data_IF_591359278518
#
_entry.id   IF_591359278518
#
_cell.length_a   1.000
_cell.length_b   1.000
_cell.length_c   1.000
_cell.angle_alpha   90.00
_cell.angle_beta   90.00
_cell.angle_gamma   90.00
#
_symmetry.space_group_name_H-M   'P 1'
#
loop_
_entity.id
_entity.type
_entity.pdbx_description
1 polymer ?
#
# COMPACT_ATOMS: atom_id res chain seq x y z
N UNK A 1 -6.61 -6.34 17.17
CA UNK A 1 -7.40 -6.08 16.92
C UNK A 1 -8.75 -5.52 17.74
N UNK A 2 -8.58 -5.65 19.24
CA UNK A 2 -9.93 -4.80 20.04
C UNK A 2 -9.42 -3.07 19.44
N UNK A 3 -7.94 -2.74 20.19
CA UNK A 3 -7.52 -1.26 19.36
C UNK A 3 -8.41 -1.11 18.07
N UNK A 4 -8.26 -1.70 17.18
CA UNK A 4 -8.38 -1.02 15.94
C UNK A 4 -9.95 -1.16 15.77
N UNK A 5 -10.75 -1.93 16.52
CA UNK A 5 -12.07 -1.67 16.65
C UNK A 5 -13.07 -0.21 17.57
N UNK A 6 -12.35 -0.31 18.77
CA UNK A 6 -11.97 0.96 19.49
C UNK A 6 -11.91 2.18 18.49
N UNK A 7 -10.93 2.24 17.56
CA UNK A 7 -10.55 3.09 16.53
C UNK A 7 -11.63 3.76 15.93
N UNK A 8 -12.23 2.30 15.11
CA UNK A 8 -12.76 2.68 14.11
C UNK A 8 -14.49 3.20 14.58
N UNK A 9 -14.71 2.60 15.55
CA UNK A 9 -16.02 3.36 16.61
C UNK A 9 -15.59 4.81 16.81
N UNK A 10 -14.64 5.03 17.35
CA UNK A 10 -13.95 6.43 18.27
C UNK A 10 -14.27 7.43 17.09
N UNK A 11 -13.00 6.80 16.18
CA UNK A 11 -12.43 8.07 15.27
C UNK A 11 -13.05 7.82 13.54
N UNK A 12 -14.16 6.62 13.38
CA UNK A 12 -14.53 6.89 11.89
C UNK A 12 -15.98 6.78 11.80
N UNK A 13 -16.32 6.90 13.38
CA UNK A 13 -18.11 6.96 13.47
C UNK A 13 -18.88 5.65 12.72
N UNK A 14 -18.49 4.77 12.67
CA UNK A 14 -18.54 2.93 12.38
C UNK A 14 -19.73 2.88 12.76
N UNK A 15 -20.90 2.89 12.58
CA UNK A 15 -22.06 2.54 12.97
C UNK A 15 -22.29 1.34 13.99
N UNK A 16 -22.65 1.28 15.10
CA UNK A 16 -22.90 -0.01 15.99
C UNK A 16 -23.47 -1.12 15.59
N UNK A 17 -24.59 -0.43 14.74
CA UNK A 17 -25.52 -2.11 13.95
C UNK A 17 -25.00 -2.25 12.96
N UNK A 18 -24.32 -2.51 12.33
CA UNK A 18 -23.11 -2.96 10.98
C UNK A 18 -23.17 -4.36 10.89
N UNK A 19 -22.79 -4.64 9.59
CA UNK A 19 -22.20 -6.27 9.46
C UNK A 19 -20.92 -6.16 9.06
N UNK A 20 -19.78 -7.30 10.02
CA UNK A 20 -18.59 -7.41 9.98
C UNK A 20 -18.38 -8.87 8.54
N UNK A 21 -17.10 -8.59 7.71
CA UNK A 21 -16.74 -9.64 7.28
C UNK A 21 -15.25 -9.62 6.94
N UNK A 22 -15.18 -10.78 7.44
CA UNK A 22 -13.29 -11.41 7.15
C UNK A 22 -13.06 -12.26 5.75
N UNK A 23 -12.75 -11.55 5.32
CA UNK A 23 -12.18 -11.92 3.95
C UNK A 23 -10.96 -12.57 3.91
N UNK A 24 -10.86 -13.97 4.32
CA UNK A 24 -9.60 -15.08 4.20
C UNK A 24 -9.33 -15.02 5.77
N UNK A 25 -10.64 -15.43 6.45
CA UNK A 25 -10.95 -15.34 7.95
C UNK A 25 -10.00 -16.36 8.49
N UNK A 26 -9.13 -17.35 7.96
CA UNK A 26 -8.25 -18.60 8.42
C UNK A 26 -8.94 -19.20 9.62
N UNK A 27 -8.51 -19.47 10.66
CA UNK A 27 -9.02 -20.18 11.82
C UNK A 27 -9.97 -19.03 12.57
N UNK A 28 -10.59 -17.79 11.73
CA UNK A 28 -11.83 -17.30 12.60
C UNK A 28 -11.66 -16.21 13.65
N UNK A 29 -10.41 -15.66 13.88
CA UNK A 29 -10.10 -15.56 15.03
C UNK A 29 -10.44 -13.78 15.20
N UNK A 30 -10.38 -12.76 13.84
CA UNK A 30 -10.82 -11.37 13.33
C UNK A 30 -12.41 -11.41 13.32
N UNK A 31 -13.02 -12.32 12.87
CA UNK A 31 -14.27 -12.81 12.62
C UNK A 31 -14.64 -12.84 14.71
N UNK A 32 -14.12 -13.70 15.22
CA UNK A 32 -14.82 -13.58 16.65
C UNK A 32 -14.65 -12.12 17.82
N UNK A 33 -13.67 -11.64 17.07
CA UNK A 33 -13.00 -10.84 17.95
C UNK A 33 -14.08 -9.39 17.90
N UNK A 34 -14.56 -9.59 16.22
CA UNK A 34 -15.83 -8.29 15.67
C UNK A 34 -16.91 -8.44 16.44
N UNK A 35 -17.28 -10.04 16.45
CA UNK A 35 -18.52 -10.26 17.47
C UNK A 35 -18.20 -9.92 18.92
N UNK A 36 -17.08 -9.82 19.84
CA UNK A 36 -17.08 -9.47 20.83
C UNK A 36 -16.17 -7.81 21.01
N UNK A 37 -16.47 -7.45 20.31
CA UNK A 37 -15.75 -6.21 19.92
C UNK A 37 -16.81 -5.15 20.44
N UNK A 38 -16.63 -3.62 20.76
CA UNK A 38 -17.21 -2.49 21.16
C UNK A 38 -18.48 -1.95 19.60
N UNK A 39 -17.98 -2.95 18.51
CA UNK A 39 -18.75 -1.94 17.37
C UNK A 39 -20.08 -2.72 17.20
N UNK A 40 -20.69 -3.25 18.18
CA UNK A 40 -21.77 -3.96 18.50
C UNK A 40 -22.28 -4.71 17.10
N UNK A 41 -21.48 -4.95 16.17
CA UNK A 41 -21.95 -5.91 15.41
C UNK A 41 -23.60 -6.54 15.06
N UNK A 42 -24.17 -6.40 14.23
CA UNK A 42 -25.23 -7.54 14.52
C UNK A 42 -25.21 -8.75 13.88
N UNK A 43 -23.91 -8.82 12.58
CA UNK A 43 -23.33 -10.69 12.11
C UNK A 43 -22.22 -10.26 11.70
N UNK A 44 -21.25 -11.20 11.93
CA UNK A 44 -20.11 -11.34 11.69
C UNK A 44 -19.43 -12.68 11.24
N UNK A 45 -19.23 -12.20 9.63
CA UNK A 45 -18.70 -13.73 8.69
C UNK A 45 -17.43 -13.61 8.57
N UNK A 46 -16.92 -14.58 8.66
CA UNK A 46 -15.83 -15.32 8.18
C UNK A 46 -15.67 -16.59 6.97
N UNK A 47 -15.17 -15.83 6.20
CA UNK A 47 -15.01 -16.69 4.29
C UNK A 47 -13.53 -16.85 4.37
N UNK A 48 -13.27 -18.06 3.87
CA UNK A 48 -12.11 -19.00 4.28
C UNK A 48 -11.79 -20.01 2.72
N UNK A 49 -10.91 -20.55 2.43
CA UNK A 49 -10.90 -21.38 1.28
C UNK A 49 -10.82 -22.90 1.73
N UNK A 50 -9.99 -22.96 2.74
CA UNK A 50 -9.14 -24.07 3.60
C UNK A 50 -10.87 -24.83 4.57
N UNK A 51 -11.27 -25.35 4.17
CA UNK A 51 -12.42 -26.77 4.89
C UNK A 51 -11.26 -26.34 6.32
N UNK A 52 -9.86 -27.23 6.49
CA UNK A 52 -9.76 -27.50 7.98
C UNK A 52 -9.37 -26.08 8.70
N UNK A 53 -9.19 -24.73 8.00
CA UNK A 53 -9.47 -24.09 9.06
C UNK A 53 -10.46 -23.02 9.04
N UNK A 54 -11.65 -23.38 8.27
CA UNK A 54 -12.88 -23.17 8.53
C UNK A 54 -13.60 -23.92 9.77
N UNK A 55 -12.93 -25.56 9.93
CA UNK A 55 -13.57 -26.43 10.77
C UNK A 55 -12.61 -26.15 12.02
N UNK A 56 -11.43 -25.36 12.16
CA UNK A 56 -11.23 -25.20 13.45
C UNK A 56 -11.77 -23.77 13.72
N UNK A 57 -12.63 -22.48 12.83
CA UNK A 57 -12.75 -21.50 12.70
C UNK A 57 -14.28 -22.14 13.69
N UNK A 58 -15.21 -22.58 12.98
CA UNK A 58 -16.58 -23.34 13.55
C UNK A 58 -16.11 -24.42 15.09
N UNK A 59 -14.76 -24.48 15.51
CA UNK A 59 -14.45 -25.06 16.77
C UNK A 59 -14.74 -23.96 18.03
N UNK A 60 -13.75 -22.57 17.39
CA UNK A 60 -13.80 -21.42 18.36
C UNK A 60 -15.63 -21.01 18.44
N UNK A 61 -15.82 -21.35 17.41
CA UNK A 61 -17.66 -20.45 17.06
C UNK A 61 -18.29 -21.14 18.40
N UNK A 62 -18.32 -22.42 18.07
CA UNK A 62 -18.60 -23.48 19.58
C UNK A 62 -18.39 -22.79 21.18
N UNK A 63 -17.16 -22.42 21.30
CA UNK A 63 -16.62 -21.78 22.58
C UNK A 63 -17.44 -20.63 22.65
N UNK A 64 -17.50 -19.43 21.78
CA UNK A 64 -18.19 -18.01 21.39
C UNK A 64 -19.70 -18.54 21.99
N UNK A 65 -20.31 -19.25 21.04
CA UNK A 65 -21.82 -19.59 21.19
C UNK A 65 -22.37 -20.10 22.82
N UNK A 66 -20.72 -20.62 23.39
CA UNK A 66 -21.75 -21.29 25.08
C UNK A 66 -21.59 -20.10 26.14
N UNK A 67 -20.59 -19.17 25.29
CA UNK A 67 -20.48 -18.13 26.53
C UNK A 67 -21.78 -16.96 26.27
N UNK A 68 -21.60 -16.72 25.43
CA UNK A 68 -22.69 -15.39 24.69
C UNK A 68 -24.18 -15.43 25.35
N UNK A 69 -24.43 -14.57 25.85
CA UNK A 69 -25.39 -13.86 26.65
C UNK A 69 -26.20 -13.29 25.75
N UNK A 70 -27.79 -13.30 25.49
CA UNK A 70 -28.81 -12.47 25.14
C UNK A 70 -28.91 -11.75 23.50
N UNK A 71 -28.80 -10.53 23.16
CA UNK A 71 -28.54 -10.45 21.55
C UNK A 71 -27.23 -9.78 21.49
N UNK A 72 -26.45 -11.31 21.32
CA UNK A 72 -24.82 -11.41 20.91
C UNK A 72 -24.96 -11.50 19.42
N UNK A 73 -23.90 -10.78 18.70
CA UNK A 73 -23.62 -11.39 17.29
C UNK A 73 -23.61 -12.01 16.86
N UNK A 74 -24.68 -12.49 15.33
CA UNK A 74 -24.52 -13.56 14.96
C UNK A 74 -23.18 -13.97 14.11
N UNK A 75 -22.50 -15.08 14.80
CA UNK A 75 -21.22 -15.10 14.18
C UNK A 75 -21.55 -16.48 12.87
N UNK A 76 -20.82 -16.62 11.77
CA UNK A 76 -21.12 -17.70 10.52
C UNK A 76 -19.43 -17.53 9.84
N UNK A 77 -19.40 -19.15 9.68
CA UNK A 77 -17.90 -19.52 8.89
C UNK A 77 -18.36 -20.32 7.70
N UNK A 78 -17.83 -19.92 6.31
CA UNK A 78 -17.58 -20.71 5.22
C UNK A 78 -16.69 -20.73 4.65
N UNK A 79 -16.45 -22.09 4.24
CA UNK A 79 -15.97 -22.48 3.17
C UNK A 79 -16.23 -22.51 1.55
N UNK A 80 -15.47 -21.19 1.48
CA UNK A 80 -15.71 -20.66 -0.17
C UNK A 80 -14.41 -20.06 -0.49
N UNK A 81 -14.54 -19.57 -1.48
CA UNK A 81 -13.64 -18.85 -2.70
C UNK A 81 -13.90 -17.44 -2.39
N UNK A 82 -13.40 -16.78 -2.22
CA UNK A 82 -13.72 -15.44 -1.38
C UNK A 82 -13.95 -14.47 -3.22
N UNK A 83 -13.41 -15.03 -4.10
CA UNK A 83 -13.18 -14.43 -5.38
C UNK A 83 -14.76 -14.33 -5.94
N UNK A 84 -15.57 -15.88 -5.42
CA UNK A 84 -16.35 -15.63 -6.20
C UNK A 84 -17.83 -15.73 -5.32
N UNK A 85 -17.94 -14.61 -3.91
CA UNK A 85 -18.48 -14.55 -3.44
C UNK A 85 -19.13 -13.57 -3.19
N UNK A 86 -20.51 -13.24 -3.76
CA UNK A 86 -20.93 -11.80 -3.86
C UNK A 86 -21.60 -11.38 -2.68
N UNK A 87 -21.42 -11.47 -1.54
CA UNK A 87 -21.55 -11.18 -0.19
C UNK A 87 -20.88 -10.07 0.53
N UNK A 88 -20.08 -9.11 -0.84
CA UNK A 88 -19.71 -8.04 0.05
C UNK A 88 -20.65 -6.90 0.30
N UNK A 89 -21.78 -6.41 -0.57
CA UNK A 89 -22.54 -5.51 -0.36
C UNK A 89 -23.59 -5.60 0.88
N UNK A 90 -23.39 -6.55 1.41
CA UNK A 90 -24.22 -6.90 2.80
C UNK A 90 -23.15 -6.18 4.14
N UNK A 91 -22.01 -6.00 3.49
CA UNK A 91 -20.99 -5.78 4.91
C UNK A 91 -20.63 -4.11 4.59
N UNK A 92 -20.96 -3.84 6.19
CA UNK A 92 -20.49 -2.39 6.87
C UNK A 92 -19.16 -1.84 6.70
N UNK A 93 -18.53 -3.24 7.62
CA UNK A 93 -17.30 -3.04 7.32
C UNK A 93 -16.62 -4.65 7.02
N UNK A 94 -15.00 -4.08 6.45
CA UNK A 94 -14.53 -5.62 5.29
C UNK A 94 -13.20 -5.61 5.51
N UNK A 95 -12.68 -6.99 6.24
CA UNK A 95 -11.27 -6.85 6.75
C UNK A 95 -11.23 -8.19 6.09
N UNK A 96 -9.17 -7.69 5.68
CA UNK A 96 -8.62 -8.99 4.88
C UNK A 96 -7.23 -9.00 5.35
N UNK A 97 -6.44 -9.73 5.84
CA UNK A 97 -5.31 -10.00 5.82
C UNK A 97 -4.86 -10.26 4.52
N UNK A 98 -4.21 -9.30 4.12
CA UNK A 98 -3.65 -9.67 2.45
C UNK A 98 -2.13 -10.08 2.45
N UNK A 99 -1.07 -10.11 3.37
CA UNK A 99 -0.07 -9.98 3.86
C UNK A 99 0.50 -10.77 1.99
N UNK A 100 0.07 -12.16 2.35
CA UNK A 100 0.86 -13.07 1.46
C UNK A 100 -0.17 -13.21 0.22
N UNK A 101 -1.13 -12.30 -0.44
CA UNK A 101 -2.02 -12.42 -1.20
C UNK A 101 -1.13 -11.97 -2.52
N UNK A 102 -1.21 -12.58 -3.76
CA UNK A 102 -0.66 -11.73 -5.01
C UNK A 102 -1.82 -11.00 -5.56
N UNK A 103 -1.03 -10.20 -6.58
CA UNK A 103 -1.71 -9.47 -7.10
C UNK A 103 -2.97 -9.41 -7.78
N UNK A 104 -3.12 -10.60 -8.04
CA UNK A 104 -4.34 -11.67 -8.97
C UNK A 104 -5.53 -11.45 -7.69
N UNK A 105 -5.43 -11.99 -6.90
CA UNK A 105 -6.49 -12.34 -5.73
C UNK A 105 -6.77 -10.68 -5.47
N UNK A 106 -5.79 -10.15 -4.94
CA UNK A 106 -6.04 -8.80 -4.48
C UNK A 106 -7.23 -7.52 -5.20
N UNK A 107 -6.90 -7.69 -6.21
CA UNK A 107 -6.99 -7.27 -7.33
C UNK A 107 -8.89 -7.81 -7.61
N UNK A 108 -9.09 -9.41 -7.61
CA UNK A 108 -10.04 -10.03 -7.21
C UNK A 108 -11.18 -9.48 -6.15
N UNK A 109 -10.34 -9.45 -4.98
CA UNK A 109 -11.00 -9.00 -4.00
C UNK A 109 -11.65 -7.64 -3.99
N UNK A 110 -10.39 -6.83 -4.26
CA UNK A 110 -10.65 -5.51 -4.51
C UNK A 110 -12.16 -5.02 -5.22
N UNK A 111 -11.81 -6.37 -6.36
CA UNK A 111 -13.54 -5.45 -6.98
C UNK A 111 -14.93 -6.28 -6.16
N UNK A 112 -14.77 -7.44 -5.74
CA UNK A 112 -15.89 -7.46 -4.62
C UNK A 112 -16.02 -6.89 -3.61
N UNK A 113 -15.13 -5.84 -3.14
CA UNK A 113 -15.53 -4.87 -2.15
C UNK A 113 -15.71 -3.45 -2.38
N UNK A 114 -15.63 -3.19 -3.59
CA UNK A 114 -16.18 -2.17 -4.19
C UNK A 114 -17.64 -2.44 -4.77
N UNK A 115 -18.23 -3.07 -4.14
CA UNK A 115 -19.75 -3.71 -4.60
C UNK A 115 -20.13 -2.88 -2.78
N UNK A 116 -19.87 -3.05 -1.90
CA UNK A 116 -20.20 -2.81 -0.35
C UNK A 116 -21.07 -1.57 -0.70
N UNK A 117 -21.83 -1.09 0.36
CA UNK A 117 -22.65 0.07 0.29
C UNK A 117 -21.69 1.31 0.89
N UNK A 118 -22.14 2.58 0.58
CA UNK A 118 -21.77 4.08 0.83
C UNK A 118 -21.52 3.99 1.93
N UNK A 119 -20.63 4.25 2.44
CA UNK A 119 -19.85 4.87 4.06
C UNK A 119 -19.40 3.80 4.35
N UNK A 120 -19.49 2.53 3.95
CA UNK A 120 -18.96 0.95 4.13
C UNK A 120 -17.14 1.31 4.39
N UNK A 121 -16.59 0.83 5.39
CA UNK A 121 -14.94 0.86 5.60
C UNK A 121 -14.84 -0.58 5.45
N UNK A 122 -13.50 -0.70 4.77
CA UNK A 122 -12.53 -1.43 4.09
C UNK A 122 -10.86 -1.66 4.97
N UNK A 123 -10.29 -2.62 5.99
CA UNK A 123 -9.34 -2.42 6.26
C UNK A 123 -8.26 -3.24 5.87
N UNK A 124 -7.50 -3.80 5.15
CA UNK A 124 -6.59 -4.28 4.84
C UNK A 124 -5.10 -4.23 5.31
N UNK A 125 -4.48 -5.45 5.84
CA UNK A 125 -3.85 -5.61 6.33
C UNK A 125 -2.04 -5.88 5.47
N UNK A 126 -1.14 -5.00 5.76
CA UNK A 126 0.12 -4.87 5.28
C UNK A 126 -0.08 -4.53 3.43
N UNK A 127 -1.06 -4.45 2.98
CA UNK A 127 -1.36 -3.95 1.51
C UNK A 127 -2.51 -3.26 1.36
N UNK A 128 -2.42 -1.94 0.56
CA UNK A 128 -4.09 -1.09 0.61
C UNK A 128 -4.37 -1.80 -0.84
N UNK A 129 -5.79 -2.06 -0.65
CA UNK A 129 -6.31 -2.56 -2.11
C UNK A 129 -6.49 -1.16 -2.83
N UNK A 130 -6.48 -1.37 -4.21
CA UNK A 130 -7.56 -0.24 -5.13
C UNK A 130 -8.61 -0.81 -5.67
N UNK A 131 -9.68 0.32 -4.83
CA UNK A 131 -10.47 0.72 -4.33
C UNK A 131 -11.16 1.74 -5.08
N UNK A 132 -11.34 1.89 -6.32
CA UNK A 132 -11.32 3.36 -6.87
C UNK A 132 -12.89 4.05 -6.14
N UNK A 133 -13.51 3.28 -5.54
CA UNK A 133 -14.84 4.04 -5.20
C UNK A 133 -14.69 4.18 -3.72
N UNK A 134 -13.46 3.87 -3.04
CA UNK A 134 -13.01 4.24 -1.68
C UNK A 134 -12.25 5.15 -1.67
N UNK A 135 -12.55 5.91 -0.80
CA UNK A 135 -10.99 7.14 -0.24
C UNK A 135 -10.29 6.75 0.79
N UNK A 136 -8.75 6.48 0.99
CA UNK A 136 -7.84 6.22 2.57
C UNK A 136 -8.13 7.73 3.32
N UNK A 137 -9.31 6.83 4.52
CA UNK A 137 -9.17 7.61 5.69
C UNK A 137 -8.13 7.85 6.62
N UNK A 138 -7.13 6.40 6.97
CA UNK A 138 -6.41 6.25 7.63
C UNK A 138 -5.25 5.03 7.47
N UNK A 139 -4.35 5.50 8.41
CA UNK A 139 -3.31 4.02 8.24
C UNK A 139 -2.74 3.76 9.37
N UNK A 140 -3.07 2.75 10.31
CA UNK A 140 -2.33 2.39 11.48
C UNK A 140 -1.20 1.55 11.60
N UNK A 141 -0.18 1.84 12.36
CA UNK A 141 1.16 0.89 12.02
C UNK A 141 0.46 0.44 13.87
N UNK A 142 0.21 -1.22 14.09
CA UNK A 142 0.34 -1.69 15.40
C UNK A 142 1.88 -2.60 15.42
N UNK A 143 2.43 -2.69 16.56
CA UNK A 143 3.24 -3.56 17.21
C UNK A 143 3.03 -5.55 16.72
N UNK A 144 3.87 -6.07 15.94
CA UNK A 144 3.53 -7.15 15.69
C UNK A 144 3.35 -8.23 17.37
N UNK A 145 3.83 -7.77 17.76
CA UNK A 145 4.14 -8.57 19.45
C UNK A 145 3.03 -8.05 20.58
N UNK A 146 2.61 -7.42 20.37
CA UNK A 146 1.43 -6.26 21.51
C UNK A 146 2.31 -6.07 22.85
N UNK A 147 3.50 -6.21 22.81
CA UNK A 147 4.23 -5.63 24.03
C UNK A 147 5.08 -4.59 23.66
N UNK A 148 4.75 -3.69 22.49
CA UNK A 148 5.54 -2.23 22.22
C UNK A 148 4.31 -1.07 22.65
N UNK A 149 5.20 -0.57 23.33
CA UNK A 149 4.74 1.05 23.58
C UNK A 149 4.39 1.96 22.06
N UNK A 150 3.47 2.14 22.61
CA UNK A 150 2.99 3.28 21.11
C UNK A 150 4.10 3.94 20.99
N UNK A 151 4.72 3.55 19.44
CA UNK A 151 6.00 4.30 19.27
C UNK A 151 7.24 3.68 19.27
N UNK A 152 7.43 2.49 19.81
CA UNK A 152 8.93 1.71 19.37
C UNK A 152 8.95 1.42 18.40
N UNK A 153 10.29 2.21 17.43
CA UNK A 153 10.55 1.88 16.35
C UNK A 153 11.46 0.98 15.77
N UNK A 154 11.85 -0.20 16.58
CA UNK A 154 12.08 -1.27 16.36
C UNK A 154 11.54 -2.56 16.63
N UNK A 155 10.06 -2.76 17.03
CA UNK A 155 8.98 -3.76 16.14
C UNK A 155 8.48 -3.46 14.84
N UNK A 156 8.63 -5.28 13.89
CA UNK A 156 8.02 -5.05 12.83
C UNK A 156 6.29 -4.44 13.28
N UNK A 157 5.86 -3.29 12.33
CA UNK A 157 4.82 -2.76 12.94
C UNK A 157 3.66 -3.78 11.18
N UNK A 158 2.32 -4.47 12.27
CA UNK A 158 1.93 -4.41 11.03
C UNK A 158 1.04 -3.05 10.80
N UNK A 159 1.15 -2.63 9.84
CA UNK A 159 0.43 -1.13 8.92
C UNK A 159 -1.30 -2.02 8.60
N UNK A 160 -2.04 -1.23 8.96
CA UNK A 160 -3.60 -1.20 8.26
C UNK A 160 -3.93 -0.05 7.76
N UNK A 161 -4.63 -0.51 6.25
CA UNK A 161 -4.67 0.70 5.67
C UNK A 161 -6.33 0.76 5.48
N UNK A 162 -7.29 2.22 6.27
CA UNK A 162 -8.38 1.95 6.53
C UNK A 162 -9.12 3.09 5.65
N UNK A 163 -9.98 2.22 4.30
CA UNK A 163 -10.70 2.88 3.18
C UNK A 163 -12.53 2.99 4.14
N UNK A 164 -12.36 4.35 2.99
CA UNK A 164 -14.31 4.70 3.18
C UNK A 164 -14.83 4.73 1.98
N UNK A 165 -16.20 4.33 1.59
CA UNK A 165 -16.72 4.09 0.48
C UNK A 165 -17.60 5.58 0.32
N UNK A 166 -16.88 6.05 -0.80
CA UNK A 166 -17.67 7.82 -0.98
C UNK A 166 -19.03 7.81 -1.48
N UNK A 167 -19.71 8.50 -0.60
CA UNK A 167 -20.86 8.93 -1.04
C UNK A 167 -21.21 8.93 -2.21
N UNK A 168 -21.48 8.14 -3.57
CA UNK A 168 -21.98 8.34 -5.00
C UNK A 168 -23.13 9.63 -4.78
N UNK A 169 -22.46 10.94 -5.24
CA UNK A 169 -23.49 11.80 -5.37
C UNK A 169 -24.34 11.64 -6.69
N UNK A 170 -25.24 11.23 -6.09
CA UNK A 170 -26.58 11.07 -6.89
C UNK A 170 -27.39 12.13 -6.85
N UNK A 171 -27.18 13.70 -7.49
CA UNK A 171 -27.78 14.57 -7.58
C UNK A 171 -26.75 15.63 -7.35
N UNK A 172 -27.18 16.84 -8.01
CA UNK A 172 -26.71 18.08 -8.21
C UNK A 172 -26.55 19.27 -7.15
N UNK A 173 -27.13 18.24 -5.98
CA UNK A 173 -26.73 18.68 -4.54
C UNK A 173 -25.68 19.42 -3.82
N UNK A 174 -25.12 20.13 -4.13
CA UNK A 174 -24.00 20.26 -3.98
C UNK A 174 -23.51 20.87 -2.57
N UNK A 175 -24.91 20.99 -1.66
CA UNK A 175 -25.23 21.79 -0.61
C UNK A 175 -25.04 21.06 0.93
N UNK A 176 -24.86 19.35 0.61
CA UNK A 176 -24.27 18.81 2.14
C UNK A 176 -23.14 18.15 1.84
N UNK A 177 -22.18 18.18 0.96
CA UNK A 177 -21.17 17.60 1.05
C UNK A 177 -20.07 18.62 1.54
N UNK A 178 -20.15 19.57 2.46
CA UNK A 178 -19.68 20.66 3.04
C UNK A 178 -19.15 20.87 4.34
N UNK A 179 -19.56 19.65 5.43
CA UNK A 179 -19.77 19.10 6.86
C UNK A 179 -18.70 18.41 6.64
N UNK A 180 -18.46 17.76 5.93
CA UNK A 180 -17.39 16.52 5.96
C UNK A 180 -15.72 17.02 5.14
N UNK A 181 -15.57 18.38 5.77
CA UNK A 181 -14.45 19.03 5.25
C UNK A 181 -13.24 17.38 5.40
N UNK A 182 -13.10 17.14 3.52
CA UNK A 182 -12.02 16.64 3.39
C UNK A 182 -10.39 17.75 4.10
N UNK A 183 -10.34 17.57 5.35
CA UNK A 183 -8.74 17.25 5.28
C UNK A 183 -8.29 16.36 4.85
N UNK A 184 -7.03 16.39 4.18
CA UNK A 184 -6.60 15.27 3.82
C UNK A 184 -5.85 15.00 4.86
N UNK A 185 -6.14 13.99 5.31
CA UNK A 185 -5.54 13.40 6.66
C UNK A 185 -4.75 12.39 5.90
N UNK A 186 -3.55 12.81 5.94
CA UNK A 186 -2.46 12.50 5.43
C UNK A 186 -1.72 11.58 7.43
N UNK A 187 -2.33 10.84 7.47
CA UNK A 187 -2.17 9.39 8.24
C UNK A 187 -0.73 9.25 8.34
N UNK A 188 0.29 9.49 9.60
CA UNK A 188 1.26 9.44 9.77
C UNK A 188 1.38 9.28 11.04
N UNK A 189 1.40 7.55 11.49
CA UNK A 189 1.11 6.86 12.60
C UNK A 189 2.31 7.30 13.71
N UNK A 190 3.89 8.50 13.61
CA UNK A 190 4.68 8.57 14.87
C UNK A 190 4.39 10.33 15.20
N UNK A 191 4.67 10.59 15.89
CA UNK A 191 4.72 11.65 16.65
C UNK A 191 5.63 12.57 16.15
N UNK A 192 6.73 11.98 15.90
CA UNK A 192 7.90 13.01 15.00
C UNK A 192 7.31 13.33 13.91
N UNK A 193 6.52 12.69 13.16
CA UNK A 193 6.01 13.18 11.79
C UNK A 193 4.53 14.31 12.25
N UNK A 194 4.30 13.93 13.12
CA UNK A 194 3.20 15.21 13.74
C UNK A 194 4.30 16.68 14.01
N UNK A 195 5.06 16.27 14.69
CA UNK A 195 5.89 16.98 15.37
C UNK A 195 6.28 18.20 13.81
N UNK A 196 6.85 17.02 12.59
CA UNK A 196 7.27 17.72 11.58
C UNK A 196 6.15 18.41 10.68
N UNK A 197 5.08 17.76 10.82
CA UNK A 197 3.89 18.66 9.96
C UNK A 197 3.66 20.09 11.07
N UNK A 198 4.17 20.06 12.40
CA UNK A 198 3.78 20.87 13.35
C UNK A 198 4.79 22.08 13.02
N UNK A 199 5.79 21.94 12.58
CA UNK A 199 6.89 22.45 12.63
C UNK A 199 6.83 23.58 11.35
N UNK A 200 6.14 22.80 10.39
CA UNK A 200 5.93 23.15 8.84
C UNK A 200 4.87 23.90 9.19
N UNK A 201 3.90 24.02 9.93
CA UNK A 201 2.98 24.77 10.24
C UNK A 201 3.05 26.31 10.90
N UNK A 202 4.25 26.34 11.37
CA UNK A 202 4.81 27.19 12.18
C UNK A 202 6.16 27.99 11.69
N UNK A 203 6.47 27.50 10.46
CA UNK A 203 7.53 28.28 9.91
C UNK A 203 6.56 29.20 8.63
N UNK A 204 5.19 28.91 8.51
CA UNK A 204 4.32 29.86 7.70
C UNK A 204 3.83 31.10 8.84
N UNK A 205 4.73 32.07 8.74
CA UNK A 205 4.39 33.13 9.16
C UNK A 205 3.16 33.87 8.09
N UNK A 206 2.17 34.54 9.25
CA UNK A 206 1.11 35.34 8.80
C UNK A 206 1.42 36.35 6.93
N UNK A 207 2.78 36.75 6.54
CA UNK A 207 2.89 37.70 5.34
C UNK A 207 2.78 36.73 4.32
N UNK A 208 2.88 35.50 4.14
CA UNK A 208 2.62 35.02 2.13
C UNK A 208 1.46 35.23 1.78
N UNK A 209 0.88 35.86 1.62
CA UNK A 209 -0.28 36.17 0.32
C UNK A 209 0.13 36.37 -1.08
N UNK A 210 0.39 34.84 -1.38
CA UNK A 210 0.60 34.66 -2.80
C UNK A 210 0.40 33.17 -3.37
N UNK A 211 -0.95 32.61 -4.00
CA UNK A 211 -1.16 31.69 -4.18
C UNK A 211 -0.85 30.70 -5.50
N UNK A 212 0.99 30.97 -5.05
CA UNK A 212 1.59 29.49 -6.30
C UNK A 212 2.63 29.46 -5.73
N UNK A 213 3.21 29.97 -4.50
CA UNK A 213 4.52 30.06 -4.15
C UNK A 213 4.32 29.49 -3.27
N UNK A 214 3.30 28.90 -2.58
CA UNK A 214 3.22 28.56 -1.30
C UNK A 214 3.56 27.04 -1.66
N UNK A 215 3.01 26.44 -2.29
CA UNK A 215 2.72 24.89 -2.13
C UNK A 215 4.24 24.87 -2.76
N UNK A 216 5.13 25.00 -3.71
CA UNK A 216 6.36 24.62 -4.21
C UNK A 216 7.40 24.97 -2.71
N UNK A 217 7.64 26.13 -2.34
CA UNK A 217 8.29 25.97 -1.18
C UNK A 217 8.07 25.39 0.02
N UNK A 218 6.60 25.15 0.83
CA UNK A 218 6.09 23.71 1.42
C UNK A 218 6.51 22.38 0.83
N UNK A 219 6.82 22.28 -0.28
CA UNK A 219 7.23 20.91 -0.97
C UNK A 219 8.91 20.89 -0.77
N UNK A 220 9.93 22.26 -1.52
CA UNK A 220 11.17 21.87 -0.85
C UNK A 220 11.40 21.97 0.60
N UNK A 221 10.76 22.48 1.05
CA UNK A 221 10.78 22.01 2.76
C UNK A 221 10.42 20.82 3.69
N UNK A 222 9.29 20.15 2.85
CA UNK A 222 9.34 18.74 3.00
C UNK A 222 10.36 17.96 2.40
N UNK A 223 11.20 18.18 1.48
CA UNK A 223 11.90 17.30 0.74
C UNK A 223 13.23 17.64 1.12
N UNK A 224 13.75 18.70 1.90
CA UNK A 224 15.25 18.98 2.44
C UNK A 224 14.62 18.06 4.01
N UNK A 225 13.65 18.49 4.38
CA UNK A 225 13.54 17.72 5.79
C UNK A 225 13.51 16.20 5.70
N UNK A 226 13.01 15.68 4.08
CA UNK A 226 12.96 14.16 4.26
C UNK A 226 14.54 13.85 4.03
N UNK A 227 15.53 14.84 3.67
CA UNK A 227 17.00 14.81 3.01
C UNK A 227 17.59 14.43 4.61
N UNK A 228 17.36 15.29 5.40
CA UNK A 228 18.04 15.64 6.81
C UNK A 228 17.64 14.61 7.72
N UNK A 229 16.48 13.82 7.72
CA UNK A 229 15.51 13.32 8.96
C UNK A 229 16.12 11.48 8.64
N UNK A 230 16.94 11.61 7.22
CA UNK A 230 17.51 10.10 7.58
C UNK A 230 16.08 8.98 7.00
N UNK A 231 16.20 7.54 7.90
CA UNK A 231 15.47 6.92 7.57
C UNK A 231 13.52 7.53 7.24
N UNK A 232 13.10 8.22 8.69
CA UNK A 232 12.24 8.46 8.67
C UNK A 232 11.44 9.83 7.43
N UNK A 233 12.49 10.16 7.12
CA UNK A 233 12.49 11.24 6.03
C UNK A 233 12.02 10.34 4.71
N UNK A 234 12.79 9.19 4.78
CA UNK A 234 12.54 7.93 3.34
C UNK A 234 10.81 8.06 3.53
N UNK A 235 10.94 7.11 5.26
CA UNK A 235 9.40 6.17 5.10
C UNK A 235 8.40 7.93 4.97
N UNK A 236 8.83 9.06 4.88
CA UNK A 236 7.67 10.27 5.31
C UNK A 236 7.28 10.19 3.65
N UNK A 237 8.50 10.13 2.74
CA UNK A 237 8.24 10.47 1.00
C UNK A 237 6.96 9.25 0.51
N UNK A 238 7.93 7.81 1.22
CA UNK A 238 7.08 6.97 0.88
C UNK A 238 5.30 7.09 1.41
N UNK A 239 4.98 7.42 2.39
CA UNK A 239 3.53 8.02 3.02
C UNK A 239 3.23 9.43 1.81
N UNK A 240 3.51 9.97 1.28
CA UNK A 240 3.50 11.37 0.83
C UNK A 240 3.14 10.49 -0.63
N UNK A 241 3.49 9.74 -1.11
CA UNK A 241 3.16 8.79 -2.64
C UNK A 241 1.66 7.98 -2.37
N UNK A 242 0.96 8.39 -1.43
CA UNK A 242 -0.01 7.67 -1.03
C UNK A 242 -0.99 8.19 -2.43
N UNK A 243 -1.34 9.10 -2.81
CA UNK A 243 -2.34 10.20 -3.92
C UNK A 243 -1.06 11.00 -5.29
N UNK A 244 -1.83 10.69 -5.84
CA UNK A 244 -1.17 11.03 -7.58
C UNK A 244 -1.04 12.90 -7.55
N UNK A 245 -1.40 13.47 -7.16
CA UNK A 245 -1.56 14.87 -7.33
C UNK A 245 0.10 15.07 -5.99
N UNK A 246 0.13 14.64 -5.00
CA UNK A 246 1.59 14.55 -4.38
C UNK A 246 2.35 13.84 -4.93
N UNK A 247 2.36 12.47 -5.58
CA UNK A 247 3.42 12.37 -6.28
C UNK A 247 4.10 13.05 -7.46
N UNK A 248 3.10 13.69 -8.25
CA UNK A 248 3.42 14.78 -9.46
C UNK A 248 4.04 15.78 -9.04
N UNK A 249 3.82 15.95 -7.72
CA UNK A 249 4.79 17.15 -7.27
C UNK A 249 6.14 16.78 -6.49
N UNK A 250 6.04 15.54 -5.91
CA UNK A 250 7.31 15.00 -5.56
C UNK A 250 8.26 14.74 -6.23
N UNK A 251 7.69 14.17 -7.74
CA UNK A 251 8.78 14.05 -9.55
C UNK A 251 9.06 15.04 -9.95
N UNK A 252 8.08 16.37 -9.47
CA UNK A 252 9.22 17.42 -10.38
C UNK A 252 10.49 17.82 -9.87
N UNK A 253 10.85 17.44 -8.62
CA UNK A 253 11.88 17.81 -8.06
C UNK A 253 12.92 16.39 -8.56
N UNK A 254 14.05 16.31 -9.51
CA UNK A 254 14.43 14.92 -9.70
C UNK A 254 15.54 14.60 -8.37
N UNK A 255 15.50 15.56 -7.72
CA UNK A 255 16.62 15.46 -6.66
C UNK A 255 15.81 14.37 -5.05
N UNK A 256 14.46 14.32 -5.75
CA UNK A 256 13.92 13.60 -4.27
C UNK A 256 14.41 12.02 -5.18
N UNK A 257 14.06 11.74 -6.22
CA UNK A 257 14.37 10.44 -7.31
C UNK A 257 15.99 10.46 -6.78
N UNK A 258 16.48 10.71 -7.50
CA UNK A 258 17.92 10.94 -6.88
C UNK A 258 18.20 10.64 -5.45
N UNK A 259 18.00 10.72 -4.46
CA UNK A 259 18.24 10.62 -3.21
C UNK A 259 17.51 9.36 -3.09
N UNK A 260 16.13 8.88 -3.12
CA UNK A 260 15.80 7.40 -3.23
C UNK A 260 16.67 6.41 -4.12
N UNK A 261 17.48 6.68 -5.18
CA UNK A 261 18.06 5.81 -5.59
C UNK A 261 19.27 5.74 -4.92
N UNK A 262 19.79 6.44 -4.31
CA UNK A 262 21.42 6.56 -3.45
C UNK A 262 20.51 6.23 -2.15
N UNK A 263 20.10 5.67 -1.60
CA UNK A 263 19.00 4.91 -0.64
C UNK A 263 18.96 3.69 -0.85
N UNK A 264 18.33 3.42 -1.89
CA UNK A 264 18.60 1.58 -2.19
C UNK A 264 19.74 1.30 -2.64
N UNK A 265 20.77 2.07 -2.98
CA UNK A 265 22.18 1.74 -2.86
C UNK A 265 22.48 0.90 -2.16
N UNK A 266 24.09 -0.39 -2.44
CA UNK A 266 24.20 -1.18 -1.30
C UNK A 266 24.90 -0.49 -0.26
N UNK A 267 25.85 0.36 -0.63
CA UNK A 267 26.17 1.67 0.97
C UNK A 267 25.46 1.83 2.00
N UNK A 268 24.19 2.02 1.58
CA UNK A 268 22.82 2.21 2.47
C UNK A 268 22.56 1.12 3.51
N UNK A 269 22.32 0.94 4.92
CA UNK A 269 22.19 -0.07 5.42
C UNK A 269 20.04 -0.30 5.18
N UNK A 270 20.47 -1.73 5.43
CA UNK A 270 19.31 -2.13 4.94
C UNK A 270 17.66 -1.73 5.46
N UNK A 271 17.52 -1.06 6.03
CA UNK A 271 16.50 -0.18 6.91
C UNK A 271 16.47 1.46 6.11
N UNK A 272 17.61 1.87 5.22
CA UNK A 272 16.90 2.76 4.30
C UNK A 272 17.07 2.31 3.11
N UNK A 273 17.33 1.11 2.49
CA UNK A 273 17.23 0.43 1.63
C UNK A 273 16.04 -0.10 1.43
N UNK A 274 14.78 -0.54 2.33
CA UNK A 274 14.03 -1.19 2.57
C UNK A 274 12.49 0.09 2.26
N UNK A 275 13.35 0.86 2.87
CA UNK A 275 12.20 2.07 3.21
C UNK A 275 12.44 2.98 1.70
N UNK A 276 13.76 3.06 1.24
CA UNK A 276 13.79 3.72 -0.01
C UNK A 276 12.97 3.00 -1.23
N UNK A 277 13.19 1.50 -0.90
CA UNK A 277 12.56 1.17 -2.77
C UNK A 277 11.02 0.72 -2.01
N UNK A 278 10.60 1.20 -0.50
CA UNK A 278 8.65 1.24 -0.92
C UNK A 278 8.83 2.67 -1.07
N UNK A 279 9.67 3.22 -0.97
CA UNK A 279 9.28 5.08 -1.43
C UNK A 279 9.25 4.80 -2.94
N UNK A 280 9.95 4.32 -3.58
CA UNK A 280 9.94 3.94 -4.95
C UNK A 280 8.92 3.62 -5.52
N UNK A 281 8.81 2.72 -4.84
CA UNK A 281 7.51 2.37 -5.36
C UNK A 281 6.31 2.71 -5.26
N UNK A 282 6.17 3.55 -4.23
CA UNK A 282 4.87 3.84 -3.64
C UNK A 282 4.51 5.44 -4.97
N UNK A 283 5.70 5.58 -5.74
CA UNK A 283 6.20 6.67 -6.93
C UNK A 283 5.21 6.11 -8.11
N UNK A 284 6.23 4.56 -8.08
CA UNK A 284 5.88 3.88 -9.21
C UNK A 284 4.25 3.62 -9.46
N UNK A 285 3.86 3.29 -8.41
CA UNK A 285 2.33 3.26 -8.91
C UNK A 285 1.11 3.94 -9.17
N UNK A 286 2.10 5.41 -9.32
CA UNK A 286 1.07 6.24 -10.53
C UNK A 286 1.93 6.85 -11.82
N UNK A 287 1.18 7.05 -12.72
CA UNK A 287 1.63 7.11 -14.24
C UNK A 287 2.54 8.27 -13.73
N UNK A 288 2.36 9.92 -13.26
CA UNK A 288 3.30 10.44 -13.33
C UNK A 288 4.42 10.22 -12.73
N UNK A 289 4.62 9.20 -11.65
CA UNK A 289 6.18 8.72 -10.96
C UNK A 289 6.87 8.30 -12.13
N UNK A 290 5.80 7.31 -12.41
CA UNK A 290 6.76 6.14 -12.88
C UNK A 290 7.38 7.05 -14.29
N UNK A 291 6.78 7.98 -14.95
CA UNK A 291 8.01 9.43 -15.82
C UNK A 291 8.51 9.60 -15.43
N UNK A 292 8.36 10.24 -14.26
CA UNK A 292 9.27 10.75 -13.27
C UNK A 292 10.62 9.91 -12.97
N UNK A 293 10.22 8.60 -12.56
CA UNK A 293 11.38 7.37 -12.72
C UNK A 293 12.42 7.51 -13.73
N UNK A 294 11.51 7.48 -14.85
CA UNK A 294 12.25 7.24 -16.28
C UNK A 294 12.80 8.39 -16.98
N UNK A 295 12.71 9.66 -16.36
CA UNK A 295 13.23 10.84 -16.92
C UNK A 295 14.02 11.24 -15.89
N UNK A 296 14.60 10.92 -14.55
CA UNK A 296 15.56 10.66 -13.94
C UNK A 296 16.64 10.08 -14.21
N UNK A 297 17.86 10.95 -14.83
CA UNK A 297 19.06 10.51 -15.08
C UNK A 297 19.20 9.46 -14.46
N UNK A 298 19.55 8.39 -14.92
CA UNK A 298 20.27 6.79 -14.09
C UNK A 298 19.45 6.15 -13.38
N UNK A 299 18.58 6.67 -13.02
CA UNK A 299 17.64 6.22 -11.94
C UNK A 299 17.06 4.48 -12.36
N UNK A 300 16.86 4.60 -13.64
CA UNK A 300 16.63 3.12 -13.84
C UNK A 300 17.51 2.04 -14.00
N UNK A 301 18.42 2.79 -14.60
CA UNK A 301 19.99 1.68 -14.57
C UNK A 301 20.33 1.60 -12.95
N UNK A 302 20.70 2.48 -12.18
CA UNK A 302 20.88 2.19 -10.70
C UNK A 302 19.92 1.38 -10.31
N UNK A 303 18.52 1.43 -10.42
CA UNK A 303 17.73 0.49 -9.65
C UNK A 303 18.07 -1.14 -10.09
N UNK A 304 18.15 -1.74 -11.79
CA UNK A 304 18.77 -2.86 -12.00
C UNK A 304 20.12 -2.94 -11.84
N UNK A 305 21.63 -2.24 -11.65
CA UNK A 305 22.45 -2.32 -10.99
C UNK A 305 22.02 -3.07 -9.50
N UNK A 306 21.28 -2.31 -8.78
CA UNK A 306 20.87 -2.84 -7.26
C UNK A 306 20.26 -3.48 -7.40
N UNK A 307 19.41 -4.24 -8.56
CA UNK A 307 18.88 -5.57 -8.78
C UNK A 307 19.64 -6.50 -8.79
N UNK A 308 20.74 -6.76 -9.67
CA UNK A 308 22.13 -7.86 -10.17
C UNK A 308 22.65 -7.58 -8.87
N UNK A 309 22.97 -6.44 -7.56
CA UNK A 309 23.93 -6.59 -7.22
C UNK A 309 23.23 -7.43 -5.65
N UNK A 310 22.48 -7.44 -5.88
CA UNK A 310 21.11 -8.18 -4.60
C UNK A 310 21.21 -9.54 -4.88
N UNK A 311 21.79 -9.96 -6.28
CA UNK A 311 22.11 -11.70 -6.75
C UNK A 311 23.19 -11.95 -6.46
N UNK A 312 24.40 -11.38 -6.28
CA UNK A 312 25.53 -11.85 -5.93
C UNK A 312 26.14 -12.20 -4.46
N UNK A 313 25.03 -11.26 -3.39
CA UNK A 313 25.97 -11.32 -2.24
C UNK A 313 24.98 -12.66 -1.74
N UNK A 314 25.71 -13.94 -1.69
CA UNK A 314 25.46 -14.89 -0.89
C UNK A 314 25.48 -14.57 0.51
N UNK A 315 25.53 -13.41 1.42
CA UNK A 315 25.44 -13.26 2.77
C UNK A 315 23.81 -12.70 3.13
N UNK A 316 23.73 -13.73 3.82
CA UNK A 316 21.90 -13.17 4.53
C UNK A 316 22.06 -11.53 4.86
N UNK A 317 22.06 -10.81 4.08
CA UNK A 317 22.06 -9.57 4.54
C UNK A 317 20.71 -8.52 3.65
N UNK A 318 20.03 -9.16 2.70
CA UNK A 318 18.97 -8.81 1.76
C UNK A 318 18.00 -9.04 1.38
N UNK A 319 16.54 -8.27 2.06
CA UNK A 319 15.51 -8.68 2.25
C UNK A 319 14.44 -8.90 1.28
N UNK A 320 14.12 -10.20 1.14
CA UNK A 320 13.13 -10.48 0.33
C UNK A 320 12.67 -9.22 -0.67
N UNK A 321 11.97 -8.08 0.44
CA UNK A 321 10.98 -7.04 -0.05
C UNK A 321 11.71 -6.42 -0.38
N UNK A 322 12.75 -5.73 -0.61
CA UNK A 322 14.03 -4.84 -1.72
C UNK A 322 13.57 -5.27 -2.51
N UNK A 323 13.67 -6.57 -3.00
CA UNK A 323 14.16 -7.04 -4.30
C UNK A 323 12.77 -7.08 -4.93
N UNK A 324 11.66 -7.86 -4.21
CA UNK A 324 10.03 -7.44 -4.59
C UNK A 324 9.60 -6.07 -5.07
N UNK A 325 10.27 -4.90 -4.34
CA UNK A 325 9.93 -3.91 -4.43
C UNK A 325 10.64 -3.03 -5.82
N UNK A 326 12.12 -3.12 -6.04
CA UNK A 326 12.62 -2.99 -7.00
C UNK A 326 11.90 -3.80 -8.15
N UNK A 327 12.12 -4.89 -8.27
CA UNK A 327 11.18 -5.64 -9.56
C UNK A 327 9.90 -5.02 -10.09
N UNK A 328 8.77 -5.06 -8.74
CA UNK A 328 7.77 -4.17 -9.37
C UNK A 328 7.88 -2.54 -9.88
N UNK A 329 8.71 -1.94 -8.79
CA UNK A 329 9.02 -0.24 -10.18
C UNK A 329 9.61 -0.71 -11.03
N UNK A 330 10.15 -1.71 -11.64
CA UNK A 330 11.01 -2.23 -13.22
C UNK A 330 9.74 -2.35 -13.88
N UNK A 331 8.66 -3.25 -13.64
CA UNK A 331 7.98 -3.82 -14.39
C UNK A 331 6.57 -2.88 -14.43
N UNK A 332 6.25 -1.62 -13.44
CA UNK A 332 5.68 -0.98 -13.56
C UNK A 332 6.20 -0.17 -14.52
N UNK A 333 7.51 0.93 -14.64
CA UNK A 333 8.12 1.85 -15.44
C UNK A 333 8.17 1.59 -16.71
N UNK A 334 8.31 0.35 -17.01
CA UNK A 334 9.09 -0.10 -18.43
C UNK A 334 7.35 -0.57 -18.84
N UNK A 335 6.53 -0.58 -18.08
CA UNK A 335 4.43 -0.98 -18.85
C UNK A 335 4.32 0.47 -19.19
N UNK A 336 4.89 1.01 -18.95
CA UNK A 336 3.97 2.62 -19.54
C UNK A 336 4.53 3.12 -20.44
N UNK A 337 3.76 2.55 -21.42
CA UNK A 337 3.93 2.95 -23.16
C UNK A 337 3.76 4.33 -23.41
N UNK A 338 3.27 5.31 -22.86
CA UNK A 338 3.49 7.02 -23.27
C UNK A 338 4.75 7.50 -22.61
N UNK A 339 5.66 7.16 -21.62
CA UNK A 339 7.01 7.49 -21.13
C UNK A 339 8.07 6.79 -22.46
N UNK A 340 7.84 5.97 -22.29
CA UNK A 340 9.26 5.06 -23.42
C UNK A 340 8.81 5.31 -25.12
N UNK A 341 7.65 6.10 -25.12
CA UNK A 341 7.77 6.41 -26.85
C UNK A 341 8.06 7.84 -26.81
N UNK A 342 8.02 8.53 -25.98
CA UNK A 342 8.77 9.58 -26.02
C UNK A 342 10.10 10.09 -25.05
N UNK A 343 10.98 8.70 -24.84
CA UNK A 343 12.13 8.55 -24.16
C UNK A 343 12.95 7.81 -25.50
N UNK A 344 12.96 8.05 -26.53
CA UNK A 344 12.52 7.11 -27.50
C UNK A 344 14.55 6.93 -28.35
N UNK A 345 15.07 7.31 -27.37
CA UNK A 345 16.70 7.12 -28.17
C UNK A 345 17.53 6.46 -27.11
N UNK A 346 18.01 7.38 -25.78
CA UNK A 346 19.16 6.40 -24.41
C UNK A 346 18.42 5.19 -23.65
N UNK A 347 17.36 5.64 -23.26
CA UNK A 347 16.61 4.63 -22.15
C UNK A 347 16.50 3.32 -22.55
N UNK A 348 15.92 3.13 -24.08
CA UNK A 348 15.85 1.74 -24.36
C UNK A 348 16.86 1.06 -25.06
N UNK A 349 18.10 1.73 -25.17
CA UNK A 349 19.05 0.90 -25.42
C UNK A 349 19.88 0.97 -24.47
N UNK A 350 20.08 1.77 -23.31
CA UNK A 350 20.56 1.20 -22.15
C UNK A 350 19.77 -0.18 -21.36
N UNK A 351 18.83 0.12 -21.51
CA UNK A 351 17.82 -1.18 -20.75
C UNK A 351 17.66 -2.27 -21.58
N UNK A 352 17.77 -1.96 -22.99
CA UNK A 352 18.04 -3.49 -23.75
C UNK A 352 19.65 -3.99 -23.80
N UNK A 353 20.69 -2.93 -23.63
CA UNK A 353 21.94 -3.19 -23.36
C UNK A 353 22.17 -4.06 -22.44
N UNK A 354 21.62 -3.30 -21.19
CA UNK A 354 21.73 -4.21 -19.62
C UNK A 354 21.06 -5.51 -19.60
N UNK A 355 19.44 -5.65 -20.22
CA UNK A 355 18.66 -6.79 -20.35
C UNK A 355 19.42 -7.94 -20.87
N UNK A 356 20.24 -7.53 -22.18
CA UNK A 356 20.76 -8.54 -23.03
C UNK A 356 22.02 -8.98 -21.73
N UNK A 357 22.78 -8.27 -21.08
CA UNK A 357 24.30 -8.04 -20.62
C UNK A 357 23.77 -8.87 -19.27
N UNK A 358 22.98 -8.25 -18.76
CA UNK A 358 22.37 -9.31 -17.01
C UNK A 358 21.77 -10.58 -17.72
N UNK A 359 21.00 -11.28 -18.95
CA UNK A 359 20.33 -12.23 -19.76
C UNK A 359 22.16 -13.47 -20.08
N UNK A 360 23.18 -12.60 -20.58
CA UNK A 360 24.30 -13.42 -20.67
C UNK A 360 24.99 -13.80 -19.91
N UNK A 361 25.03 -12.94 -18.68
CA UNK A 361 25.76 -13.14 -17.63
C UNK A 361 25.17 -14.17 -16.80
N UNK A 362 24.06 -14.67 -16.97
CA UNK A 362 22.77 -14.75 -16.03
C UNK A 362 23.23 -16.65 -16.98
N UNK A 363 22.99 -16.64 -18.24
CA UNK A 363 23.48 -17.64 -19.21
C UNK A 363 24.78 -18.26 -19.09
N UNK A 364 25.37 -17.51 -18.50
CA UNK A 364 26.91 -17.76 -18.66
C UNK A 364 26.99 -18.62 -17.55
N UNK A 365 26.99 -18.06 -16.10
CA UNK A 365 26.88 -17.82 -14.37
C UNK A 365 26.16 -19.22 -14.18
N UNK A 366 25.25 -19.93 -15.13
CA UNK A 366 24.07 -20.66 -14.71
C UNK A 366 22.98 -20.64 -13.78
N UNK A 367 22.48 -19.09 -13.51
CA UNK A 367 21.13 -18.72 -13.46
C UNK A 367 20.15 -18.14 -13.54
N UNK A 368 19.23 -19.40 -13.35
CA UNK A 368 18.24 -19.52 -13.76
C UNK A 368 16.28 -18.50 -13.67
N UNK A 369 17.00 -18.21 -12.11
CA UNK A 369 16.26 -17.20 -11.56
C UNK A 369 16.25 -15.80 -12.25
N UNK A 370 17.48 -15.30 -12.75
CA UNK A 370 17.44 -14.18 -13.65
C UNK A 370 17.24 -14.17 -14.58
N UNK A 371 17.74 -15.08 -15.79
CA UNK A 371 16.84 -15.37 -17.27
C UNK A 371 15.54 -15.22 -16.78
N UNK A 372 15.08 -15.95 -16.09
CA UNK A 372 13.12 -16.12 -15.60
C UNK A 372 12.90 -14.87 -15.23
N UNK A 373 13.52 -14.17 -14.60
CA UNK A 373 13.22 -12.87 -14.25
C UNK A 373 13.25 -12.11 -15.66
N UNK A 374 14.34 -11.88 -16.39
CA UNK A 374 14.45 -10.97 -17.37
C UNK A 374 13.19 -11.78 -18.79
N UNK A 375 13.24 -13.16 -18.58
CA UNK A 375 12.25 -13.21 -19.41
C UNK A 375 10.58 -13.34 -19.25
N UNK A 376 9.97 -13.02 -18.02
CA UNK A 376 8.99 -12.27 -17.65
C UNK A 376 8.85 -11.21 -18.15
N UNK A 377 9.67 -9.96 -18.11
CA UNK A 377 9.92 -8.93 -18.40
C UNK A 377 9.63 -8.84 -19.95
N UNK A 378 10.49 -9.57 -20.28
CA UNK A 378 10.20 -9.54 -22.09
C UNK A 378 9.05 -10.36 -22.17
N UNK A 379 8.31 -11.43 -21.45
CA UNK A 379 7.02 -11.87 -21.96
C UNK A 379 5.81 -11.04 -21.79
N UNK A 380 5.70 -10.53 -20.40
CA UNK A 380 4.73 -9.50 -20.25
C UNK A 380 5.38 -8.04 -21.16
N UNK A 381 6.39 -7.84 -21.62
CA UNK A 381 6.64 -6.76 -22.81
C UNK A 381 5.58 -7.07 -24.37
N UNK A 382 5.85 -8.70 -24.14
CA UNK A 382 5.43 -9.08 -25.97
C UNK A 382 3.87 -9.33 -25.81
N UNK A 383 3.22 -9.75 -24.73
CA UNK A 383 1.80 -10.08 -24.36
C UNK A 383 1.60 -8.60 -24.79
N UNK A 384 1.97 -7.90 -24.31
CA UNK A 384 1.20 -6.45 -24.30
C UNK A 384 1.38 -5.62 -25.96
N UNK A 385 2.58 -5.92 -26.68
CA UNK A 385 2.72 -5.27 -27.70
C UNK A 385 1.25 -6.29 -28.63
N UNK A 386 1.17 -7.35 -28.53
CA UNK A 386 0.39 -8.02 -29.70
C UNK A 386 -1.40 -7.64 -28.70
N UNK A 387 -1.39 -7.56 -27.53
CA UNK A 387 -3.02 -6.55 -26.88
C UNK A 387 -3.58 -5.22 -27.32
N UNK A 388 -2.22 -4.50 -27.76
CA UNK A 388 -2.28 -2.76 -28.02
C UNK A 388 -2.37 -2.97 -30.04
N UNK A 389 -2.29 -3.85 -30.95
CA UNK A 389 -2.96 -4.30 -32.15
C UNK A 389 -4.56 -4.67 -32.54
N UNK A 390 -5.24 -4.90 -31.35
CA UNK A 390 -6.39 -5.17 -31.78
C UNK A 390 -7.29 -4.38 -30.94
#
# INVERSE_FOLDING_TARGET
>A
MHSLFSLLKDTHGVKPSGNFLDAGSGNGVPTLCAAVSVCEFSTAMGVEYSASRVAAANKLKRLYDSQARGDSCEVSFSCSDIRKKGTFDYASVAFANSVMWDAELCAAVAHQMDTMLTGSVVISMSRRFALPSFDLIDVVSLPANGTGDYGATDARDFTFYITQKRATLVGNDYTQATHFVNRPSIALSDSESHALLRNLTYESSPEVKAGSATHLSTHAALIKLAQNSGLHGIMFLAALCASEPSTRLLVKDPTVISFLIEAISRKSTLATRASGSLALRAISAHPCGRRGIAECSGAVSSILYTLCDLQHTAQAADHPAVRANLLDIIGQTLNDSRGLLELEGSVSAEVTELLTAVRKDGEEKSWPSVVHAVSEVERMRQWWKMSVKQ
#
